data_IF_775084904264
#
_entry.id   IF_775084904264
#
_cell.length_a   1.000
_cell.length_b   1.000
_cell.length_c   1.000
_cell.angle_alpha   90.00
_cell.angle_beta   90.00
_cell.angle_gamma   90.00
#
_symmetry.space_group_name_H-M   'P 1'
#
loop_
_entity.id
_entity.type
_entity.pdbx_description
1 polymer ?
#
# COMPACT_ATOMS: atom_id res chain seq x y z
N UNK A 1 -20.71 6.37 -9.25
CA UNK A 1 -19.66 6.73 -8.46
C UNK A 1 -18.76 5.99 -9.07
N UNK A 2 -17.06 5.95 -8.98
CA UNK A 2 -15.80 5.42 -9.23
C UNK A 2 -15.49 5.10 -8.44
N UNK A 3 -14.97 3.46 -7.93
CA UNK A 3 -14.62 2.79 -7.15
C UNK A 3 -13.01 3.64 -6.66
N UNK A 4 -12.54 4.18 -5.45
CA UNK A 4 -12.09 4.27 -5.20
C UNK A 4 -10.21 3.67 -5.46
N UNK A 5 -9.33 4.19 -5.70
CA UNK A 5 -8.02 3.29 -6.71
C UNK A 5 -7.33 3.29 -5.22
N UNK A 6 -6.81 2.37 -5.03
CA UNK A 6 -5.60 1.80 -3.99
C UNK A 6 -4.60 2.48 -4.53
N UNK A 7 -3.85 3.14 -3.39
CA UNK A 7 -2.64 3.69 -3.41
C UNK A 7 -1.24 2.92 -2.64
N UNK A 8 -0.95 2.93 -2.92
CA UNK A 8 0.43 1.88 -2.15
C UNK A 8 2.12 2.93 -2.24
N UNK A 9 2.39 3.10 -1.19
CA UNK A 9 3.35 4.12 -1.21
C UNK A 9 4.63 3.32 -0.60
N UNK A 10 5.66 3.94 -1.71
CA UNK A 10 7.05 2.70 -1.66
C UNK A 10 8.19 3.37 -1.31
N UNK A 11 8.96 3.47 0.11
CA UNK A 11 10.12 4.16 0.00
C UNK A 11 11.32 3.65 0.77
N UNK A 12 12.41 4.37 0.25
CA UNK A 12 13.97 3.91 1.42
C UNK A 12 13.83 4.49 2.67
N UNK A 13 13.89 6.08 2.94
CA UNK A 13 13.24 6.32 4.37
C UNK A 13 12.05 6.28 4.56
N UNK A 14 11.54 5.88 5.51
CA UNK A 14 10.33 5.96 6.45
C UNK A 14 10.12 5.59 7.92
N UNK A 15 10.28 7.15 8.34
CA UNK A 15 10.04 6.70 9.99
C UNK A 15 8.29 6.26 10.13
N UNK A 16 8.36 5.87 11.35
CA UNK A 16 7.03 5.45 11.62
C UNK A 16 5.87 6.43 11.53
N UNK A 17 6.77 7.89 12.11
CA UNK A 17 5.74 8.93 11.83
C UNK A 17 5.05 9.69 10.10
N UNK A 18 6.21 8.89 9.31
CA UNK A 18 6.12 8.98 7.72
C UNK A 18 4.55 8.03 7.14
N UNK A 19 5.44 7.08 7.92
CA UNK A 19 4.35 5.60 7.85
C UNK A 19 2.81 6.11 8.06
N UNK A 20 2.46 6.72 9.16
CA UNK A 20 1.07 7.07 9.73
C UNK A 20 1.06 8.41 8.72
N UNK A 21 1.61 9.25 8.70
CA UNK A 21 0.88 10.68 7.32
C UNK A 21 0.50 9.69 6.41
N UNK A 22 1.21 8.68 5.52
CA UNK A 22 0.87 8.25 4.23
C UNK A 22 -0.24 7.24 4.34
N UNK A 23 -0.68 7.16 6.16
CA UNK A 23 -2.03 6.47 5.57
C UNK A 23 -3.05 6.89 6.22
N UNK A 24 -2.69 7.84 6.93
CA UNK A 24 -4.17 9.22 7.16
C UNK A 24 -4.27 9.90 5.94
N UNK A 25 -3.56 9.90 5.29
CA UNK A 25 -3.96 10.58 3.92
C UNK A 25 -4.68 9.50 2.75
N UNK A 26 -4.72 8.53 3.06
CA UNK A 26 -5.95 7.42 2.47
C UNK A 26 -4.89 6.59 1.64
N UNK A 27 -3.48 6.07 1.67
CA UNK A 27 -2.85 5.21 1.33
C UNK A 27 -3.38 3.65 1.90
N UNK A 28 -3.53 2.95 0.96
CA UNK A 28 -4.21 1.19 1.16
C UNK A 28 -2.91 0.69 1.35
N UNK A 29 -1.27 0.81 1.54
CA UNK A 29 -0.65 0.14 1.95
C UNK A 29 0.75 1.44 1.83
N UNK A 30 2.01 0.42 2.79
CA UNK A 30 2.90 1.41 2.66
C UNK A 30 4.24 0.27 2.73
N UNK A 31 5.60 0.41 1.98
CA UNK A 31 6.01 -1.11 1.98
C UNK A 31 7.53 -0.13 1.89
N UNK A 32 8.45 -0.20 2.29
CA UNK A 32 9.66 -0.21 2.97
C UNK A 32 10.68 -0.62 1.91
N UNK A 33 11.71 0.07 1.19
CA UNK A 33 13.16 -0.44 0.12
C UNK A 33 13.97 -1.16 1.81
N UNK A 34 14.67 -2.17 1.19
CA UNK A 34 14.65 -2.99 -0.38
C UNK A 34 13.44 -4.26 0.61
N UNK A 35 12.75 -4.58 -0.65
CA UNK A 35 11.56 -5.51 -0.37
C UNK A 35 12.12 -6.52 -1.04
N UNK A 36 11.33 -7.72 -0.73
CA UNK A 36 11.43 -8.25 -2.36
C UNK A 36 9.87 -8.59 -2.87
N UNK A 37 10.52 -9.37 -4.38
CA UNK A 37 8.81 -9.26 -5.23
C UNK A 37 7.69 -9.38 -4.66
N UNK A 38 7.48 -10.57 -3.66
CA UNK A 38 7.18 -11.38 -3.34
C UNK A 38 6.13 -10.64 -2.32
N UNK A 39 6.52 -9.98 -2.08
CA UNK A 39 6.05 -8.77 -0.74
C UNK A 39 4.96 -7.85 -1.55
N UNK A 40 6.09 -7.11 -2.15
CA UNK A 40 5.02 -6.17 -2.76
C UNK A 40 3.64 -6.92 -3.86
N UNK A 41 3.99 -7.99 -4.48
CA UNK A 41 3.11 -8.92 -5.18
C UNK A 41 1.68 -9.47 -4.10
N UNK A 42 2.26 -10.12 -2.92
CA UNK A 42 0.86 -9.84 -1.64
C UNK A 42 0.70 -8.77 -1.42
N UNK A 43 0.53 -7.85 -1.39
CA UNK A 43 0.03 -6.47 -0.92
C UNK A 43 -0.90 -5.72 -2.31
N UNK A 44 -0.28 -6.49 -3.36
CA UNK A 44 -1.42 -5.95 -4.68
C UNK A 44 -2.21 -6.94 -4.63
N UNK A 45 -2.27 -8.35 -4.59
CA UNK A 45 -3.26 -9.33 -4.66
C UNK A 45 -4.13 -9.11 -3.12
N UNK A 46 -3.24 -8.68 -2.25
CA UNK A 46 -4.75 -8.14 -0.89
C UNK A 46 -5.72 -7.03 -1.59
N UNK A 47 -4.95 -6.07 -1.96
CA UNK A 47 -5.44 -4.70 -2.51
C UNK A 47 -6.70 -4.69 -4.12
N UNK A 48 -6.16 -5.80 -4.66
CA UNK A 48 -6.96 -6.15 -6.08
C UNK A 48 -7.88 -7.43 -6.07
N UNK A 49 -7.63 -8.46 -4.78
CA UNK A 49 -8.58 -9.43 -4.75
C UNK A 49 -10.23 -8.32 -4.68
N UNK A 50 -10.95 -8.75 -5.71
CA UNK A 50 -12.71 -8.34 -6.04
C UNK A 50 -13.27 -8.82 -4.59
N UNK A 51 -13.95 -7.88 -3.91
CA UNK A 51 -15.13 -8.19 -3.08
C UNK A 51 -15.53 -9.56 -3.80
N UNK A 52 -15.74 -10.53 -3.58
CA UNK A 52 -16.93 -11.98 -4.18
C UNK A 52 -18.18 -10.98 -4.19
N UNK A 53 -18.49 -11.08 -5.14
CA UNK A 53 -20.05 -10.68 -6.38
C UNK A 53 -21.13 -10.93 -4.88
#
# INVERSE_FOLDING_TARGET
EFARIPVVIITTEGTEDDTERGMQAGAAAYVKKPFRNEELLGVIDRLTASPAA
#
